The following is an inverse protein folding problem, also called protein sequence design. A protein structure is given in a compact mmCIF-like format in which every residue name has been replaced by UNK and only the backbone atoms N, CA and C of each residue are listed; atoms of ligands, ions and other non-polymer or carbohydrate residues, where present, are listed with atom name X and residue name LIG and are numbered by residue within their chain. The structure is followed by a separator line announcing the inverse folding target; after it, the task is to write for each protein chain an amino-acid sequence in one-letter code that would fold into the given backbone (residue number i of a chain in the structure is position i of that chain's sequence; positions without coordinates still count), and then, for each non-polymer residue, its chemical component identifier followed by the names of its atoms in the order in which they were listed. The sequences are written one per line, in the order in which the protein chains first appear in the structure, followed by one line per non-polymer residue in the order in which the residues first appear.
data_IF_462241189456
#
_entry.id   IF_462241189456
#
_cell.length_a   1.000
_cell.length_b   1.000
_cell.length_c   1.000
_cell.angle_alpha   90.00
_cell.angle_beta   90.00
_cell.angle_gamma   90.00
#
_symmetry.space_group_name_H-M   'P 1'
#
loop_
_entity.id
_entity.type
_entity.pdbx_description
1 polymer ?
#
# COMPACT_ATOMS: atom_id res chain seq x y z
N UNK A 1 32.38 12.16 6.77
CA UNK A 1 32.33 10.48 6.53
C UNK A 1 31.45 10.29 7.89
N UNK A 2 30.58 9.47 8.14
CA UNK A 2 29.76 8.84 9.65
C UNK A 2 30.64 8.23 10.31
N UNK A 3 30.63 8.66 11.20
CA UNK A 3 31.40 7.47 12.23
C UNK A 3 30.13 6.46 12.54
N UNK A 4 30.30 5.58 11.74
CA UNK A 4 29.49 4.13 11.85
C UNK A 4 29.45 3.41 13.39
N UNK A 5 30.57 3.85 14.08
CA UNK A 5 30.82 2.90 15.08
C UNK A 5 29.86 3.59 16.36
N UNK A 6 29.30 4.47 16.30
CA UNK A 6 28.51 5.31 16.86
C UNK A 6 26.81 4.04 17.75
N UNK A 7 26.67 3.77 16.27
CA UNK A 7 24.93 2.76 15.79
C UNK A 7 25.54 1.50 15.89
N UNK A 8 26.99 0.86 16.70
CA UNK A 8 26.96 -0.64 16.90
C UNK A 8 26.60 -0.55 18.47
N UNK A 9 25.71 -2.26 18.26
CA UNK A 9 25.05 -2.74 19.83
C UNK A 9 23.87 -1.69 19.80
N UNK A 10 23.34 -0.95 18.80
CA UNK A 10 22.25 -0.04 19.18
C UNK A 10 21.12 -1.01 18.62
N UNK A 11 19.67 0.00 19.50
CA UNK A 11 18.56 -1.06 19.52
C UNK A 11 17.87 -0.38 18.50
N UNK A 12 16.92 -0.64 17.75
CA UNK A 12 16.30 0.39 17.01
C UNK A 12 14.49 -0.35 16.63
N UNK A 13 13.51 0.62 17.15
CA UNK A 13 12.12 0.44 16.84
C UNK A 13 11.30 1.16 15.29
N UNK A 14 10.70 0.08 15.10
CA UNK A 14 10.46 1.09 14.07
C UNK A 14 8.83 1.06 13.80
N UNK A 15 8.26 2.08 13.77
CA UNK A 15 6.62 1.98 13.31
C UNK A 15 6.27 2.82 12.45
N UNK A 16 5.69 1.61 11.71
CA UNK A 16 4.87 2.79 10.24
C UNK A 16 3.15 2.35 10.29
N UNK A 17 2.73 3.78 10.16
CA UNK A 17 1.40 3.92 9.67
C UNK A 17 1.21 4.37 7.89
N UNK A 18 0.54 4.04 7.66
CA UNK A 18 -0.23 4.04 5.86
C UNK A 18 -0.43 2.85 5.40
N UNK A 19 0.22 2.98 4.25
CA UNK A 19 0.04 2.05 2.87
C UNK A 19 1.15 1.36 2.64
N UNK A 20 1.56 0.34 1.58
CA UNK A 20 2.40 -0.71 1.16
C UNK A 20 3.69 0.31 0.87
N UNK A 21 3.42 1.18 0.13
CA UNK A 21 4.59 1.90 0.46
C UNK A 21 5.72 2.87 1.22
N UNK A 22 4.93 3.26 2.17
CA UNK A 22 5.84 3.33 3.60
C UNK A 22 6.11 1.72 4.53
N UNK A 23 5.58 0.95 4.18
CA UNK A 23 5.89 -0.68 4.73
C UNK A 23 7.46 -0.75 3.94
N UNK A 24 7.69 -0.72 2.51
CA UNK A 24 8.64 -0.81 2.22
C UNK A 24 9.98 0.02 2.16
N UNK A 25 9.32 1.68 2.60
CA UNK A 25 10.67 2.72 2.65
C UNK A 25 10.84 1.98 3.93
N UNK A 26 9.93 1.81 5.50
CA UNK A 26 10.06 1.46 6.63
C UNK A 26 11.41 0.52 6.77
N UNK A 27 11.37 -0.83 5.63
CA UNK A 27 11.90 -2.00 5.79
C UNK A 27 13.32 -1.43 5.24
N UNK A 28 13.47 -0.64 3.75
CA UNK A 28 15.01 -0.88 3.20
C UNK A 28 15.69 0.30 4.73
N UNK A 29 15.08 1.48 4.76
CA UNK A 29 15.60 2.01 6.49
C UNK A 29 16.33 1.28 7.32
N UNK A 30 14.92 -0.25 8.15
CA UNK A 30 15.50 -0.87 9.20
C UNK A 30 17.00 -1.81 8.22
N UNK A 31 16.68 -2.03 6.82
CA UNK A 31 17.97 -2.91 6.08
C UNK A 31 19.36 -1.79 6.31
N UNK A 32 19.06 -0.63 6.23
CA UNK A 32 20.17 0.18 6.11
C UNK A 32 21.01 0.64 8.10
N UNK A 33 19.89 0.54 8.79
CA UNK A 33 20.82 0.71 9.76
C UNK A 33 21.05 -1.04 10.29
N UNK A 34 20.26 -1.45 10.03
CA UNK A 34 21.14 -3.12 10.33
C UNK A 34 22.55 -2.86 9.65
N UNK A 35 22.86 -2.67 8.52
CA UNK A 35 24.43 -2.74 8.11
C UNK A 35 24.82 -2.05 8.49
N UNK A 36 24.71 -0.57 9.36
CA UNK A 36 25.54 -0.28 9.94
C UNK A 36 25.80 -1.05 11.55
N UNK A 37 24.81 -2.03 11.80
CA UNK A 37 25.37 -2.86 13.40
C UNK A 37 24.44 -2.09 14.37
N UNK A 38 23.00 -1.65 13.76
CA UNK A 38 21.66 -1.40 14.66
C UNK A 38 20.68 -2.98 14.77
N UNK A 39 20.46 -3.51 15.55
CA UNK A 39 19.52 -4.55 15.65
C UNK A 39 18.25 -4.24 16.35
N UNK A 40 16.73 -4.59 15.51
CA UNK A 40 15.67 -4.48 16.13
C UNK A 40 15.73 -4.82 17.35
N UNK A 41 14.51 -3.82 18.12
CA UNK A 41 14.59 -4.16 19.82
C UNK A 41 13.55 -5.79 20.12
N UNK A 42 13.54 -6.38 20.83
CA UNK A 42 12.87 -7.59 21.44
C UNK A 42 11.73 -6.45 22.18
N UNK A 43 10.32 -7.70 22.12
CA UNK A 43 9.19 -7.23 22.74
C UNK A 43 9.85 -6.42 24.49
N UNK A 44 9.04 -5.46 24.72
CA UNK A 44 9.99 -4.70 25.99
C UNK A 44 10.76 -4.27 25.89
N UNK A 45 11.76 -4.40 25.40
CA UNK A 45 13.04 -3.98 25.22
C UNK A 45 13.02 -2.24 24.81
N UNK A 46 13.84 -1.50 25.67
CA UNK A 46 14.15 -0.39 25.66
C UNK A 46 14.91 0.21 23.76
N UNK A 47 14.51 1.21 23.42
CA UNK A 47 15.03 1.57 22.03
C UNK A 47 15.96 2.48 22.18
N UNK A 48 17.11 2.85 21.01
CA UNK A 48 18.22 3.97 21.16
C UNK A 48 17.86 4.71 20.40
N UNK A 49 16.84 4.04 19.26
CA UNK A 49 16.55 5.22 17.81
C UNK A 49 15.14 4.54 17.92
N UNK A 50 14.22 5.29 17.30
CA UNK A 50 12.71 5.04 17.11
C UNK A 50 12.50 6.00 15.57
N UNK A 51 12.03 5.07 14.27
CA UNK A 51 11.81 5.25 13.11
C UNK A 51 10.28 5.37 13.07
N UNK A 52 9.50 6.61 12.67
CA UNK A 52 8.19 6.37 12.43
C UNK A 52 7.86 6.79 11.15
N UNK A 53 7.22 6.08 10.56
CA UNK A 53 6.98 6.20 9.02
C UNK A 53 5.38 6.48 9.22
N UNK A 54 4.93 7.70 9.19
CA UNK A 54 3.84 8.79 8.83
C UNK A 54 2.83 8.61 7.57
N UNK A 55 1.65 8.70 8.00
CA UNK A 55 0.66 8.87 6.62
C UNK A 55 -0.18 9.91 7.08
N UNK A 56 -0.56 10.69 5.66
CA UNK A 56 -1.27 11.82 6.25
C UNK A 56 -2.86 12.29 4.60
N UNK A 57 -3.46 11.15 4.25
CA UNK A 57 -4.36 10.91 3.73
C UNK A 57 -5.60 11.14 4.18
N UNK A 58 -5.41 11.07 5.40
CA UNK A 58 -6.87 11.81 6.14
C UNK A 58 -6.53 12.37 7.23
N UNK A 59 -7.56 12.88 8.02
CA UNK A 59 -7.51 13.97 9.58
C UNK A 59 -6.83 12.84 10.83
N UNK A 60 -7.84 11.81 10.55
CA UNK A 60 -7.76 10.79 10.81
C UNK A 60 -6.15 9.95 11.60
N UNK A 61 -5.78 10.06 10.25
CA UNK A 61 -4.40 9.25 10.16
C UNK A 61 -3.56 10.40 10.84
N UNK A 62 -3.35 11.45 10.41
CA UNK A 62 -2.50 12.56 10.94
C UNK A 62 -2.60 12.51 12.88
N UNK A 63 -4.09 12.52 13.18
CA UNK A 63 -4.29 11.77 14.59
C UNK A 63 -3.77 10.72 15.10
N UNK A 64 -3.62 9.74 14.35
CA UNK A 64 -2.77 8.41 14.51
C UNK A 64 -1.28 8.30 14.90
N UNK A 65 -0.77 9.20 13.89
CA UNK A 65 0.34 9.98 13.58
C UNK A 65 0.92 10.55 14.88
N UNK A 66 -0.09 11.47 15.67
CA UNK A 66 0.87 11.94 16.79
C UNK A 66 0.57 11.03 18.14
N UNK A 67 -0.58 10.62 18.27
CA UNK A 67 -0.97 9.55 19.14
C UNK A 67 0.53 8.38 19.23
N UNK A 68 1.06 7.85 18.17
CA UNK A 68 2.11 7.04 18.16
C UNK A 68 3.59 7.73 18.36
N UNK A 69 3.56 8.82 18.23
CA UNK A 69 4.72 9.36 18.57
C UNK A 69 4.65 10.07 19.76
N UNK A 70 4.26 10.40 20.52
CA UNK A 70 3.74 10.21 21.80
C UNK A 70 3.83 9.15 22.54
N UNK A 71 3.41 7.98 22.34
CA UNK A 71 3.60 6.78 22.82
C UNK A 71 4.77 6.13 22.67
N UNK A 72 5.37 6.13 21.69
CA UNK A 72 6.89 5.94 21.71
C UNK A 72 7.53 6.29 22.75
N UNK A 73 7.49 7.55 22.55
CA UNK A 73 8.69 8.56 23.22
C UNK A 73 7.96 7.92 25.07
N UNK A 74 7.32 8.09 25.10
CA UNK A 74 6.60 7.89 26.95
C UNK A 74 7.24 6.34 26.79
N UNK A 75 7.65 5.75 26.06
CA UNK A 75 7.58 4.07 25.88
C UNK A 75 9.14 3.94 25.91
N UNK A 76 10.16 5.01 25.14
CA UNK A 76 11.27 4.80 24.96
C UNK A 76 11.64 6.98 24.90
N UNK A 77 11.79 7.32 26.00
CA UNK A 77 11.93 8.50 26.36
C UNK A 77 13.46 9.04 26.24
N UNK A 78 14.86 8.03 26.50
CA UNK A 78 15.78 8.61 25.97
C UNK A 78 16.27 8.19 24.36
N UNK A 79 15.14 7.47 23.86
CA UNK A 79 15.61 7.01 22.16
C UNK A 79 15.25 8.54 21.65
N UNK A 80 16.66 8.50 20.47
CA UNK A 80 16.40 9.60 19.43
C UNK A 80 15.01 8.76 17.76
N UNK A 81 14.54 10.20 17.93
CA UNK A 81 13.15 9.67 17.55
C UNK A 81 13.15 10.85 16.28
N UNK A 82 13.05 9.66 15.39
CA UNK A 82 12.92 10.12 14.06
C UNK A 82 11.74 9.94 13.26
N UNK A 83 11.16 10.76 12.84
CA UNK A 83 9.89 11.22 11.74
C UNK A 83 9.79 11.61 10.67
N UNK A 84 9.00 10.62 9.79
CA UNK A 84 9.23 10.79 8.18
C UNK A 84 7.97 10.33 7.53
N UNK A 85 7.94 10.47 6.17
CA UNK A 85 6.29 10.04 5.45
C UNK A 85 5.48 11.41 5.33
N UNK A 86 4.64 10.70 4.78
CA UNK A 86 3.66 12.12 4.53
C UNK A 86 2.86 13.39 5.28
N UNK A 87 2.95 13.00 6.57
CA UNK A 87 2.78 14.13 7.11
C UNK A 87 3.87 14.89 8.21
N UNK A 88 4.91 14.14 8.06
CA UNK A 88 6.10 14.77 8.46
C UNK A 88 6.66 15.66 7.41
N UNK A 89 6.45 15.56 5.81
CA UNK A 89 6.38 15.69 4.46
C UNK A 89 5.33 17.29 4.72
N UNK A 90 4.26 16.97 4.91
CA UNK A 90 3.29 18.01 4.88
C UNK A 90 3.10 19.19 5.68
N UNK A 91 3.61 18.75 6.83
CA UNK A 91 3.48 19.64 8.40
C UNK A 91 4.80 19.23 8.89
N UNK A 92 6.21 19.55 8.54
CA UNK A 92 7.54 19.63 9.16
C UNK A 92 7.36 20.14 10.67
N UNK A 93 7.39 21.21 10.35
CA UNK A 93 7.39 22.17 11.85
C UNK A 93 6.29 21.44 13.08
N UNK A 94 5.08 21.36 12.64
CA UNK A 94 4.30 20.91 13.56
C UNK A 94 4.22 19.45 14.06
N UNK A 95 4.84 18.53 13.47
CA UNK A 95 5.90 17.55 13.65
C UNK A 95 7.38 17.61 14.04
N UNK A 96 8.17 18.21 14.21
CA UNK A 96 8.88 19.20 15.21
C UNK A 96 8.63 19.42 16.40
N UNK A 97 7.56 20.02 16.65
CA UNK A 97 7.15 21.08 17.88
C UNK A 97 6.71 19.62 18.83
N UNK A 98 6.53 18.24 18.08
CA UNK A 98 5.99 17.29 19.10
C UNK A 98 7.01 16.86 19.65
N UNK A 99 6.55 16.83 21.38
CA UNK A 99 7.46 16.52 22.46
C UNK A 99 7.96 15.32 22.01
N UNK A 100 9.03 15.13 21.94
CA UNK A 100 10.17 13.78 22.20
C UNK A 100 10.41 14.08 20.73
N UNK A 101 9.93 14.80 19.80
CA UNK A 101 10.98 14.14 18.57
C UNK A 101 11.93 14.86 18.63
N UNK A 102 13.18 14.49 17.83
CA UNK A 102 14.46 14.55 17.44
C UNK A 102 14.75 14.99 15.92
N UNK A 103 13.89 14.59 14.55
CA UNK A 103 14.67 14.82 14.05
C UNK A 103 13.28 14.19 12.84
N UNK A 104 12.75 15.13 12.11
CA UNK A 104 12.27 14.92 10.99
C UNK A 104 11.95 15.15 9.74
N UNK A 105 12.46 14.06 8.85
CA UNK A 105 13.02 13.80 7.89
C UNK A 105 11.50 13.95 6.41
N UNK A 106 11.94 14.66 5.06
CA UNK A 106 11.16 14.95 4.18
C UNK A 106 10.96 13.37 3.36
N UNK A 107 10.29 13.19 2.20
CA UNK A 107 10.25 12.20 1.27
C UNK A 107 11.66 11.85 0.65
N UNK A 108 12.04 13.14 0.51
CA UNK A 108 13.91 12.60 -0.18
C UNK A 108 14.94 12.63 1.11
N UNK A 109 14.81 13.46 1.98
CA UNK A 109 15.63 12.54 2.86
C UNK A 109 15.76 11.54 3.19
N UNK A 110 14.63 10.94 3.93
CA UNK A 110 14.29 9.20 3.99
C UNK A 110 15.23 7.96 3.60
N UNK A 111 15.79 8.64 2.40
CA UNK A 111 16.53 7.42 1.47
C UNK A 111 17.79 7.42 2.04
N UNK A 112 18.46 8.81 2.95
CA UNK A 112 19.52 8.71 3.34
C UNK A 112 19.67 9.08 4.47
N UNK A 113 18.92 8.38 5.27
CA UNK A 113 18.64 8.44 6.64
C UNK A 113 19.78 8.53 7.57
N UNK A 114 20.98 7.86 7.19
CA UNK A 114 22.50 7.77 7.79
C UNK A 114 22.89 9.12 8.07
N UNK A 115 22.60 10.11 6.52
CA UNK A 115 23.25 11.17 6.97
C UNK A 115 23.12 12.03 7.97
N UNK A 116 21.43 12.16 8.61
CA UNK A 116 21.16 13.09 9.11
C UNK A 116 20.89 12.45 11.03
N UNK A 117 21.74 11.73 11.10
CA UNK A 117 21.67 10.82 11.95
C UNK A 117 22.70 11.63 13.69
N UNK A 118 23.48 12.03 13.05
CA UNK A 118 24.78 12.79 14.02
C UNK A 118 24.95 11.61 15.09
N UNK A 119 25.00 11.85 16.11
CA UNK A 119 25.40 11.53 16.97
C UNK A 119 24.43 10.73 18.09
N UNK A 120 23.00 11.23 17.62
CA UNK A 120 21.98 10.40 18.73
C UNK A 120 21.74 11.29 19.54
N UNK A 121 22.15 12.55 19.62
CA UNK A 121 22.24 13.63 20.69
C UNK A 121 20.60 13.93 20.70
N UNK A 122 19.45 14.11 22.10
CA UNK A 122 18.75 14.18 22.28
C UNK A 122 18.43 15.75 22.18
N UNK A 123 17.14 15.97 20.84
CA UNK A 123 17.18 17.79 20.73
C UNK A 123 15.87 18.33 22.07
N UNK A 124 16.20 19.36 21.77
CA UNK A 124 15.20 20.08 22.73
C UNK A 124 13.71 20.30 22.03
N UNK A 125 14.05 20.83 20.71
CA UNK A 125 13.10 20.89 19.44
C UNK A 125 13.39 19.65 18.39
N UNK A 126 12.43 19.40 17.57
CA UNK A 126 12.87 18.78 16.83
C UNK A 126 13.66 19.59 14.99
N UNK A 127 14.63 19.11 14.60
CA UNK A 127 15.04 19.36 13.51
C UNK A 127 14.48 18.73 12.52
N UNK A 128 13.45 19.97 11.48
CA UNK A 128 12.90 19.30 10.19
C UNK A 128 14.32 19.70 9.06
N UNK A 129 14.79 18.59 8.37
CA UNK A 129 14.81 18.23 7.13
C UNK A 129 13.54 18.19 5.54
N UNK A 130 13.57 19.23 5.45
CA UNK A 130 12.44 18.96 4.22
C UNK A 130 12.97 19.22 2.90
N UNK A 131 13.33 18.56 1.76
CA UNK A 131 13.41 19.46 0.29
C UNK A 131 11.74 20.32 -0.11
N UNK A 132 11.63 21.25 -0.75
CA UNK A 132 10.34 21.68 -0.51
C UNK A 132 9.65 20.54 -2.15
N UNK A 133 8.13 20.25 -1.60
CA UNK A 133 7.89 19.19 -3.00
C UNK A 133 8.07 19.02 -4.59
N UNK A 134 8.02 20.46 -5.13
CA UNK A 134 8.43 20.94 -5.94
C UNK A 134 9.64 20.74 -6.76
N UNK A 135 10.44 20.29 -5.47
CA UNK A 135 12.01 20.27 -5.78
C UNK A 135 12.28 18.72 -5.51
N UNK A 136 11.46 17.86 -5.68
CA UNK A 136 12.09 16.55 -5.02
C UNK A 136 12.16 15.87 -6.44
N UNK A 137 13.25 14.80 -6.73
CA UNK A 137 13.61 14.89 -8.10
C UNK A 137 14.37 13.14 -8.03
N UNK A 138 14.49 12.78 -6.77
CA UNK A 138 15.18 11.25 -6.65
C UNK A 138 13.99 10.61 -6.21
N UNK A 139 14.33 9.48 -7.13
CA UNK A 139 13.69 7.76 -6.30
C UNK A 139 14.45 7.41 -5.39
N UNK A 140 14.08 7.05 -4.44
CA UNK A 140 14.40 5.77 -3.34
C UNK A 140 13.94 4.87 -3.75
N UNK A 141 14.91 3.44 -3.81
CA UNK A 141 14.29 2.46 -4.11
C UNK A 141 14.31 1.63 -3.21
N UNK A 142 13.02 1.01 -2.46
CA UNK A 142 12.35 0.10 -1.55
C UNK A 142 11.89 -1.11 -1.91
N UNK A 143 12.54 -2.06 -1.30
CA UNK A 143 12.31 -3.30 -1.05
C UNK A 143 11.50 -4.01 0.30
N UNK A 144 10.47 -4.28 1.13
CA UNK A 144 9.97 -4.98 2.31
C UNK A 144 10.55 -6.19 2.10
N UNK A 145 11.40 -7.16 3.00
CA UNK A 145 12.20 -8.03 3.12
C UNK A 145 12.39 -8.80 4.61
N UNK A 146 12.11 -9.98 4.51
CA UNK A 146 11.84 -10.67 6.06
C UNK A 146 10.67 -10.50 6.80
N UNK A 147 10.51 -9.09 6.90
CA UNK A 147 8.86 -8.87 7.37
C UNK A 147 7.51 -9.78 7.73
N UNK A 148 7.63 -9.90 6.24
CA UNK A 148 6.30 -10.55 5.77
C UNK A 148 6.60 -11.62 4.75
N UNK A 149 5.50 -12.25 4.54
CA UNK A 149 5.36 -13.89 3.61
C UNK A 149 5.58 -12.50 2.19
N UNK A 150 4.58 -11.84 1.63
CA UNK A 150 4.84 -11.07 0.87
C UNK A 150 5.51 -10.03 0.98
N UNK A 151 6.48 -9.86 -0.22
CA UNK A 151 7.44 -8.25 -0.77
C UNK A 151 6.51 -7.44 -0.97
N UNK A 152 6.87 -5.87 -0.73
CA UNK A 152 6.75 -5.23 -0.91
C UNK A 152 7.46 -4.09 -2.27
N UNK A 153 7.77 -4.78 -3.56
CA UNK A 153 8.70 -3.57 -3.62
C UNK A 153 8.52 -2.22 -4.77
N UNK A 154 8.64 -1.17 -4.48
CA UNK A 154 8.40 0.34 -4.70
C UNK A 154 9.13 0.36 -5.91
N UNK A 155 8.04 0.92 -7.09
CA UNK A 155 8.77 0.43 -8.52
C UNK A 155 8.49 2.08 -8.92
N UNK A 156 6.89 2.94 -8.31
CA UNK A 156 6.79 4.04 -8.55
C UNK A 156 6.80 5.06 -7.23
N UNK A 157 6.90 6.55 -7.54
CA UNK A 157 6.80 7.27 -6.39
C UNK A 157 6.09 8.51 -7.04
N UNK A 158 5.24 9.39 -5.84
CA UNK A 158 4.68 10.76 -7.04
C UNK A 158 3.61 10.12 -7.74
N UNK A 159 2.96 11.66 -7.54
CA UNK A 159 1.75 11.17 -9.01
C UNK A 159 1.67 12.90 -9.34
N UNK A 160 0.97 12.58 -10.78
CA UNK A 160 0.81 13.95 -11.30
C UNK A 160 -0.49 14.10 -12.00
N UNK A 161 -1.71 13.34 -11.38
CA UNK A 161 -3.10 13.54 -11.51
C UNK A 161 -3.20 14.59 -11.00
N UNK A 162 -3.31 15.19 -9.46
CA UNK A 162 -3.72 15.89 -8.92
C UNK A 162 -5.43 16.27 -8.73
N UNK A 163 -5.70 15.11 -8.82
CA UNK A 163 -7.09 15.14 -7.94
C UNK A 163 -7.83 15.88 -7.72
N UNK A 164 -8.81 16.41 -7.36
CA UNK A 164 -9.31 17.59 -6.39
C UNK A 164 -9.40 17.54 -4.73
N UNK A 165 -9.62 16.36 -4.31
CA UNK A 165 -9.31 16.01 -3.06
C UNK A 165 -8.15 15.54 -2.21
N UNK A 166 -7.10 15.07 -3.42
CA UNK A 166 -5.72 14.65 -2.98
C UNK A 166 -4.63 15.13 -2.53
N UNK A 167 -3.61 14.83 -1.31
CA UNK A 167 -2.68 15.56 -0.82
C UNK A 167 -1.79 14.86 -1.76
N UNK A 168 -1.46 13.46 -2.07
CA UNK A 168 -0.55 12.72 -2.15
C UNK A 168 0.64 13.65 -3.34
N UNK A 169 0.48 14.05 -4.19
CA UNK A 169 1.13 15.06 -5.03
C UNK A 169 1.81 16.46 -3.97
N UNK A 170 0.99 17.13 -3.09
CA UNK A 170 1.94 17.76 -2.05
C UNK A 170 2.93 17.19 -1.22
N UNK A 171 2.76 15.73 -0.94
CA UNK A 171 3.78 14.72 -0.02
C UNK A 171 4.43 14.30 -0.76
N UNK A 172 4.43 13.46 -1.81
CA UNK A 172 5.15 12.97 -2.65
C UNK A 172 5.96 13.60 -4.18
N UNK A 173 5.67 14.67 -4.31
CA UNK A 173 5.78 15.22 -5.28
C UNK A 173 5.44 14.46 -6.66
N UNK A 174 6.04 14.98 -7.90
CA UNK A 174 5.86 14.73 -8.78
C UNK A 174 6.34 13.29 -9.33
N UNK A 175 5.48 12.36 -10.28
CA UNK A 175 5.87 11.08 -10.94
C UNK A 175 6.91 11.09 -10.82
N UNK A 176 7.24 9.53 -10.60
CA UNK A 176 9.25 9.33 -10.89
C UNK A 176 9.41 7.62 -10.62
N UNK A 177 10.19 7.64 -10.92
CA UNK A 177 10.55 5.19 -10.97
C UNK A 177 11.90 5.23 -10.89
N UNK A 178 12.00 4.50 -10.46
CA UNK A 178 13.45 3.38 -10.49
C UNK A 178 13.39 2.79 -11.61
N UNK A 179 14.88 2.59 -12.33
CA UNK A 179 14.98 2.18 -13.70
C UNK A 179 14.85 0.51 -13.41
N UNK A 180 14.38 -0.09 -14.58
CA UNK A 180 14.03 -1.35 -14.98
C UNK A 180 14.86 -2.49 -14.09
N UNK A 181 16.04 -2.26 -14.61
CA UNK A 181 17.88 -2.98 -14.23
C UNK A 181 17.35 -2.94 -12.73
N UNK A 182 17.39 -2.12 -11.83
CA UNK A 182 17.65 -1.85 -10.68
C UNK A 182 16.50 -2.24 -9.93
N UNK A 183 15.43 -2.13 -10.55
CA UNK A 183 14.06 -3.20 -10.12
C UNK A 183 14.01 -4.53 -10.17
N UNK A 184 14.62 -5.12 -10.98
CA UNK A 184 15.00 -6.34 -11.47
C UNK A 184 15.99 -6.94 -10.13
N UNK A 185 17.24 -6.37 -10.41
CA UNK A 185 18.00 -6.91 -9.32
C UNK A 185 17.32 -6.81 -7.93
N UNK A 186 16.88 -5.52 -7.23
CA UNK A 186 15.91 -5.82 -6.19
C UNK A 186 14.77 -7.34 -6.07
N UNK A 187 14.02 -7.38 -7.68
CA UNK A 187 13.54 -8.63 -7.52
C UNK A 187 14.41 -10.12 -7.60
N UNK A 188 15.15 -10.13 -7.73
CA UNK A 188 16.23 -11.70 -7.73
C UNK A 188 17.20 -11.73 -6.34
N UNK A 189 17.04 -10.12 -5.35
CA UNK A 189 17.67 -9.78 -4.34
C UNK A 189 16.49 -11.04 -3.50
N UNK A 190 15.61 -10.62 -3.28
CA UNK A 190 14.19 -10.85 -2.80
C UNK A 190 14.16 -12.45 -2.84
N UNK A 191 14.47 -12.99 -4.24
CA UNK A 191 14.15 -14.34 -4.75
C UNK A 191 14.96 -15.13 -3.95
N UNK A 192 16.76 -14.71 -4.07
CA UNK A 192 17.63 -15.24 -3.13
C UNK A 192 17.47 -15.40 -1.83
N UNK A 193 17.07 -14.32 -1.18
CA UNK A 193 16.25 -14.07 -0.24
C UNK A 193 15.19 -15.36 0.90
N UNK A 194 14.57 -16.21 -0.34
CA UNK A 194 13.28 -16.41 -0.29
C UNK A 194 11.71 -16.20 -0.06
N UNK A 195 11.50 -15.35 -0.72
CA UNK A 195 10.72 -14.60 -1.23
C UNK A 195 9.91 -15.24 -2.30
N UNK A 196 8.73 -15.37 -2.18
CA UNK A 196 7.67 -15.91 -3.27
C UNK A 196 6.57 -15.26 -3.56
N UNK A 197 6.58 -14.30 -3.36
CA UNK A 197 5.51 -13.48 -3.61
C UNK A 197 5.86 -11.77 -3.37
N UNK A 198 5.88 -11.13 -4.86
CA UNK A 198 6.22 -9.57 -5.04
C UNK A 198 4.55 -8.99 -5.21
N UNK A 199 4.84 -7.68 -4.02
CA UNK A 199 3.36 -7.18 -4.66
C UNK A 199 4.42 -5.56 -5.12
N UNK A 200 3.83 -5.41 -6.48
CA UNK A 200 4.61 -3.89 -7.17
C UNK A 200 3.55 -2.94 -6.28
N UNK A 201 4.63 -2.09 -5.86
CA UNK A 201 3.61 -0.73 -5.00
C UNK A 201 4.11 0.33 -5.36
N UNK A 202 3.36 1.34 -5.52
CA UNK A 202 3.95 2.88 -5.52
C UNK A 202 2.80 3.85 -5.47
N UNK A 203 2.35 4.73 -5.78
CA UNK A 203 1.52 5.87 -5.39
C UNK A 203 0.34 5.62 -7.17
N UNK A 204 0.75 5.51 -8.05
CA UNK A 204 0.36 5.59 -9.56
C UNK A 204 1.05 4.94 -10.19
N UNK A 205 1.42 3.42 -10.33
CA UNK A 205 2.56 2.56 -11.03
C UNK A 205 1.96 2.63 -12.11
N UNK A 206 0.79 2.70 -12.98
CA UNK A 206 1.23 3.26 -14.15
C UNK A 206 1.38 4.38 -15.13
N UNK A 207 2.05 5.08 -14.02
CA UNK A 207 2.72 6.43 -14.46
C UNK A 207 3.95 6.02 -14.38
N UNK A 208 4.57 4.69 -14.40
CA UNK A 208 5.77 4.40 -14.70
C UNK A 208 6.70 4.69 -15.81
N UNK A 209 8.27 4.98 -15.98
CA UNK A 209 8.68 5.36 -17.17
C UNK A 209 8.63 7.19 -17.14
N UNK A 210 8.22 7.83 -16.86
CA UNK A 210 8.21 9.51 -16.95
C UNK A 210 9.35 9.67 -16.38
N UNK A 211 10.53 9.33 -15.90
CA UNK A 211 11.23 9.91 -15.17
C UNK A 211 12.91 9.06 -16.07
N UNK A 212 12.65 7.95 -16.84
CA UNK A 212 13.71 7.52 -17.25
C UNK A 212 12.98 6.85 -18.70
N UNK A 213 11.99 6.92 -19.20
CA UNK A 213 11.54 7.15 -20.62
C UNK A 213 11.04 5.23 -21.12
N UNK A 214 11.59 4.10 -20.25
CA UNK A 214 10.73 2.81 -19.91
C UNK A 214 9.42 3.07 -19.95
N UNK A 215 8.43 1.75 -19.35
CA UNK A 215 6.89 1.63 -19.66
C UNK A 215 7.25 0.37 -18.78
N UNK A 216 5.66 1.04 -17.95
CA UNK A 216 5.20 -0.25 -16.74
C UNK A 216 4.99 -1.67 -17.50
N UNK A 217 4.68 -1.69 -18.63
CA UNK A 217 4.94 -3.28 -19.81
C UNK A 217 5.91 -3.46 -19.40
N UNK A 218 7.17 -2.85 -20.24
CA UNK A 218 8.40 -2.99 -20.29
C UNK A 218 8.98 -3.78 -18.24
N UNK A 219 8.83 -2.70 -17.82
CA UNK A 219 9.13 -3.21 -15.85
C UNK A 219 7.99 -5.23 -16.28
N UNK A 220 6.72 -5.03 -16.26
CA UNK A 220 6.15 -6.64 -16.41
C UNK A 220 6.74 -7.39 -16.91
N UNK A 221 6.92 -7.46 -18.37
CA UNK A 221 7.65 -7.89 -18.60
C UNK A 221 9.02 -8.51 -18.28
N UNK A 222 10.15 -7.75 -17.92
CA UNK A 222 11.13 -7.91 -17.41
C UNK A 222 11.34 -8.59 -15.77
N UNK A 223 10.37 -8.27 -14.80
CA UNK A 223 10.20 -9.11 -13.98
C UNK A 223 9.70 -10.38 -13.87
N UNK A 224 8.94 -10.70 -15.08
CA UNK A 224 8.19 -11.93 -15.06
C UNK A 224 9.32 -13.38 -15.34
N UNK A 225 10.64 -12.52 -16.01
CA UNK A 225 11.49 -13.22 -16.24
C UNK A 225 12.60 -13.73 -14.92
N UNK A 226 12.34 -13.38 -13.60
CA UNK A 226 13.01 -13.35 -13.10
C UNK A 226 12.41 -14.64 -11.85
N UNK A 227 13.34 -15.48 -11.99
CA UNK A 227 13.55 -16.96 -11.55
C UNK A 227 13.47 -17.07 -9.83
N UNK A 228 13.16 -17.59 -9.16
CA UNK A 228 12.82 -17.81 -7.72
C UNK A 228 11.45 -17.08 -7.44
N UNK A 229 11.11 -15.91 -7.81
CA UNK A 229 9.64 -15.48 -7.58
C UNK A 229 8.73 -16.20 -8.55
N UNK A 230 7.69 -16.92 -7.67
CA UNK A 230 6.41 -17.38 -7.82
C UNK A 230 5.44 -16.39 -8.39
N UNK A 231 5.14 -15.73 -7.71
CA UNK A 231 4.00 -14.41 -7.83
C UNK A 231 4.42 -13.28 -8.01
N UNK A 232 4.06 -12.22 -8.93
CA UNK A 232 3.75 -11.20 -8.91
C UNK A 232 2.27 -10.46 -8.94
N UNK A 233 1.88 -9.51 -8.31
CA UNK A 233 0.67 -8.79 -7.96
C UNK A 233 0.96 -7.83 -8.15
N UNK A 234 -0.16 -6.77 -9.36
CA UNK A 234 0.05 -5.50 -9.62
C UNK A 234 -0.55 -4.52 -8.50
N UNK A 235 -0.38 -3.50 -7.93
CA UNK A 235 -1.24 -2.89 -6.91
C UNK A 235 -1.67 -1.81 -7.85
N UNK A 236 -2.55 -0.88 -6.74
CA UNK A 236 -3.54 -0.14 -7.58
C UNK A 236 -2.72 0.73 -8.70
N UNK A 237 -3.25 0.27 -9.78
CA UNK A 237 -2.97 1.02 -11.22
C UNK A 237 -4.28 1.80 -11.80
N UNK A 238 -4.22 2.76 -12.17
CA UNK A 238 -5.20 3.95 -12.34
C UNK A 238 -5.91 3.22 -13.97
N UNK A 239 -7.58 2.71 -14.10
CA UNK A 239 -8.00 2.64 -15.31
C UNK A 239 -7.39 2.97 -16.80
N UNK A 240 -6.97 4.20 -16.75
CA UNK A 240 -6.89 4.59 -18.41
C UNK A 240 -5.50 4.72 -18.25
N UNK A 241 -4.77 3.55 -17.43
CA UNK A 241 -2.87 3.30 -17.55
C UNK A 241 -2.91 1.72 -17.63
N UNK A 242 -3.76 1.33 -17.17
CA UNK A 242 -4.31 0.15 -17.15
C UNK A 242 -4.52 -0.49 -18.87
N UNK A 243 -3.27 -0.69 -19.54
CA UNK A 243 -3.68 -0.89 -21.09
C UNK A 243 -4.18 -2.69 -21.14
N UNK A 244 -4.87 -2.56 -22.41
CA UNK A 244 -5.12 -4.01 -22.90
C UNK A 244 -4.02 -4.92 -23.17
N UNK A 245 -2.64 -4.51 -23.33
CA UNK A 245 -1.88 -5.37 -23.29
C UNK A 245 -1.40 -5.81 -22.38
N UNK A 246 -1.32 -4.84 -20.91
CA UNK A 246 -1.38 -5.61 -19.60
C UNK A 246 -1.98 -6.54 -19.31
N UNK A 247 -3.10 -6.46 -19.94
CA UNK A 247 -4.26 -6.95 -19.49
C UNK A 247 -4.43 -8.62 -19.99
N UNK A 248 -3.91 -8.38 -21.22
CA UNK A 248 -3.41 -9.57 -22.30
C UNK A 248 -1.92 -10.27 -21.81
N UNK A 249 -1.26 -9.67 -21.62
CA UNK A 249 0.48 -10.66 -20.90
C UNK A 249 -0.07 -11.15 -19.30
N UNK A 250 -0.84 -10.30 -18.49
CA UNK A 250 -1.00 -10.66 -16.92
C UNK A 250 -1.90 -11.99 -17.39
N UNK A 251 -2.68 -12.16 -18.48
CA UNK A 251 -4.22 -13.82 -18.69
C UNK A 251 -2.75 -14.43 -18.88
N UNK A 252 -1.89 -14.85 -19.65
CA UNK A 252 -0.96 -15.21 -20.40
C UNK A 252 0.88 -15.55 -19.51
N UNK A 253 0.72 -14.96 -18.60
CA UNK A 253 1.98 -14.97 -17.09
C UNK A 253 1.76 -15.96 -16.68
N UNK A 254 2.79 -16.95 -16.29
CA UNK A 254 3.06 -17.89 -14.97
C UNK A 254 2.82 -17.50 -13.78
N UNK A 255 3.20 -15.92 -13.56
CA UNK A 255 3.74 -15.48 -12.60
C UNK A 255 3.21 -14.49 -12.18
N UNK A 256 2.39 -13.60 -13.34
CA UNK A 256 1.56 -12.67 -12.52
C UNK A 256 0.55 -13.30 -12.31
N UNK A 257 -0.07 -12.71 -11.16
CA UNK A 257 -1.37 -13.55 -10.97
C UNK A 257 -2.58 -12.48 -10.85
N UNK A 258 -3.97 -13.45 -11.47
CA UNK A 258 -5.32 -12.84 -12.02
C UNK A 258 -5.61 -12.16 -10.40
N UNK A 259 -4.92 -10.60 -10.60
CA UNK A 259 -5.29 -9.88 -9.24
C UNK A 259 -5.26 -8.63 -9.78
N UNK A 260 -6.26 -7.72 -10.11
CA UNK A 260 -6.08 -6.30 -10.48
C UNK A 260 -6.67 -5.35 -8.95
N UNK A 261 -5.87 -4.46 -9.06
CA UNK A 261 -6.69 -3.76 -7.74
C UNK A 261 -6.58 -2.11 -8.40
N UNK A 262 -7.70 -2.11 -9.14
CA UNK A 262 -8.55 -0.33 -9.62
C UNK A 262 -9.07 0.62 -9.47
N UNK A 263 -8.38 1.50 -8.88
CA UNK A 263 -9.29 2.93 -8.21
C UNK A 263 -10.08 3.19 -9.21
N UNK A 264 -11.42 3.29 -8.79
CA UNK A 264 -12.87 3.49 -9.55
C UNK A 264 -13.04 5.13 -9.14
N UNK A 265 -12.86 5.24 -7.37
CA UNK A 265 -13.27 6.36 -6.77
C UNK A 265 -14.74 6.72 -6.80
N UNK A 266 -15.64 6.67 -7.62
CA UNK A 266 -16.83 7.00 -7.99
C UNK A 266 -17.65 6.36 -9.05
N UNK A 267 -18.86 5.04 -9.19
CA UNK A 267 -19.31 4.85 -10.09
C UNK A 267 -20.64 6.22 -11.06
N UNK A 268 -20.39 7.84 -10.86
CA UNK A 268 -21.21 8.58 -11.10
C UNK A 268 -19.64 9.74 -11.88
N UNK A 269 -20.35 9.53 -13.24
CA UNK A 269 -19.73 10.70 -14.26
C UNK A 269 -19.59 11.64 -13.69
N UNK A 270 -20.31 12.39 -13.31
CA UNK A 270 -20.40 13.76 -12.79
C UNK A 270 -19.35 14.02 -11.73
N UNK A 271 -19.48 13.01 -10.86
CA UNK A 271 -18.63 12.84 -9.76
C UNK A 271 -17.21 12.67 -9.54
N UNK A 272 -16.98 11.90 -10.80
CA UNK A 272 -15.78 11.64 -11.40
C UNK A 272 -15.21 12.98 -11.99
N UNK A 273 -15.52 13.24 -12.86
CA UNK A 273 -15.58 14.94 -13.33
C UNK A 273 -15.41 16.14 -12.51
N UNK A 274 -15.84 16.11 -11.09
CA UNK A 274 -15.46 17.09 -9.70
C UNK A 274 -14.55 16.74 -9.06
N UNK A 275 -13.76 15.30 -8.99
CA UNK A 275 -12.63 14.72 -8.63
C UNK A 275 -11.72 14.99 -9.24
N UNK A 276 -11.53 15.31 -10.95
CA UNK A 276 -10.80 15.64 -12.10
C UNK A 276 -10.07 14.13 -12.52
N UNK A 277 -11.11 13.42 -12.35
CA UNK A 277 -10.33 12.24 -12.56
C UNK A 277 -10.30 11.87 -14.15
N UNK A 278 -9.60 10.63 -14.83
CA UNK A 278 -9.17 10.98 -16.19
C UNK A 278 -10.00 9.18 -16.75
N UNK A 279 -10.74 9.34 -16.36
CA UNK A 279 -11.57 8.44 -16.87
C UNK A 279 -12.76 8.23 -16.22
N UNK A 280 -13.77 7.77 -17.26
CA UNK A 280 -15.35 7.79 -16.90
C UNK A 280 -15.69 6.02 -16.34
N UNK A 281 -17.01 5.97 -16.31
CA UNK A 281 -17.74 4.82 -15.99
C UNK A 281 -17.73 3.87 -17.19
N UNK A 282 -17.67 4.51 -18.53
CA UNK A 282 -17.73 3.66 -19.51
C UNK A 282 -16.33 2.71 -19.94
N UNK A 283 -15.31 3.49 -19.82
CA UNK A 283 -13.97 3.28 -19.81
C UNK A 283 -13.72 1.87 -18.39
N UNK A 284 -14.22 2.33 -17.43
CA UNK A 284 -14.19 1.25 -16.50
C UNK A 284 -14.37 0.08 -16.01
N UNK A 285 -15.54 0.15 -16.65
CA UNK A 285 -16.64 -0.88 -17.36
C UNK A 285 -15.81 -1.69 -18.46
N UNK A 286 -15.24 -1.01 -19.38
CA UNK A 286 -14.62 -2.18 -20.65
C UNK A 286 -13.42 -2.48 -19.88
N UNK A 287 -12.78 -2.16 -18.99
CA UNK A 287 -12.34 -2.78 -18.50
C UNK A 287 -11.98 -3.57 -17.53
N UNK A 288 -12.90 -3.88 -16.73
CA UNK A 288 -13.90 -4.93 -16.47
C UNK A 288 -13.79 -5.89 -17.18
N UNK A 289 -15.07 -5.91 -17.79
CA UNK A 289 -15.43 -6.77 -19.12
C UNK A 289 -14.08 -7.83 -19.38
N UNK A 290 -12.74 -7.08 -20.15
CA UNK A 290 -12.21 -7.08 -21.01
C UNK A 290 -10.74 -8.50 -19.73
N UNK A 291 -11.06 -7.94 -18.35
CA UNK A 291 -10.43 -8.63 -17.68
C UNK A 291 -11.08 -10.00 -17.57
N UNK A 292 -12.65 -9.73 -17.28
CA UNK A 292 -13.16 -10.94 -16.85
C UNK A 292 -13.31 -11.92 -18.14
N UNK A 293 -13.33 -11.28 -19.86
CA UNK A 293 -13.00 -12.11 -20.53
C UNK A 293 -12.18 -12.96 -20.44
N UNK A 294 -10.86 -12.73 -20.38
CA UNK A 294 -9.66 -13.37 -20.37
C UNK A 294 -8.99 -14.37 -19.13
N UNK A 295 -9.37 -13.58 -18.22
CA UNK A 295 -9.63 -14.25 -16.66
C UNK A 295 -10.98 -14.28 -15.97
N UNK A 296 -11.79 -14.74 -16.24
CA UNK A 296 -13.02 -15.00 -15.48
C UNK A 296 -13.27 -14.86 -13.80
N UNK A 297 -11.47 -15.79 -13.05
CA UNK A 297 -11.62 -16.17 -12.10
C UNK A 297 -10.76 -15.04 -11.75
N UNK A 298 -10.35 -13.98 -12.07
CA UNK A 298 -9.30 -12.77 -11.82
C UNK A 298 -10.28 -12.01 -10.70
N UNK A 299 -9.42 -12.09 -9.25
CA UNK A 299 -9.94 -11.30 -8.18
C UNK A 299 -9.96 -9.70 -8.91
N UNK A 300 -10.98 -8.70 -8.18
CA UNK A 300 -10.90 -7.04 -8.99
C UNK A 300 -11.15 -6.16 -7.82
N UNK A 301 -10.13 -6.02 -7.02
CA UNK A 301 -10.49 -5.37 -5.81
C UNK A 301 -10.82 -3.45 -6.56
N UNK A 302 -11.33 -2.99 -5.60
CA UNK A 302 -11.70 -1.64 -6.43
C UNK A 302 -11.96 -0.28 -4.90
N UNK A 303 -11.04 0.56 -5.20
CA UNK A 303 -11.28 1.86 -3.98
C UNK A 303 -12.77 2.52 -4.67
N UNK A 304 -13.63 3.02 -3.52
CA UNK A 304 -14.80 4.00 -3.67
C UNK A 304 -14.23 4.70 -2.71
N UNK A 305 -14.60 6.30 -2.46
CA UNK A 305 -14.46 7.43 -1.67
C UNK A 305 -15.90 7.88 -1.54
N UNK A 306 -16.67 7.79 -0.65
CA UNK A 306 -17.73 8.06 -0.43
C UNK A 306 -17.95 9.70 0.17
N UNK A 307 -19.17 10.49 0.05
CA UNK A 307 -19.44 11.59 0.45
C UNK A 307 -18.53 12.36 0.59
N UNK A 308 -17.49 12.77 -1.35
CA UNK A 308 -16.88 13.55 -1.72
C UNK A 308 -17.83 14.86 -1.73
N UNK A 309 -17.52 16.19 -1.58
CA UNK A 309 -17.99 17.46 -2.08
C UNK A 309 -18.66 16.93 -3.63
N UNK A 310 -19.72 17.64 -3.57
CA UNK A 310 -20.64 17.34 -5.30
C UNK A 310 -21.51 15.82 -4.77
N UNK A 311 -20.93 15.25 -4.36
CA UNK A 311 -21.50 13.90 -4.38
C UNK A 311 -23.34 13.98 -3.41
N UNK A 312 -24.38 14.39 -4.65
CA UNK A 312 -25.56 14.69 -4.28
C UNK A 312 -26.63 13.07 -4.03
N UNK A 313 -27.58 12.74 -3.59
CA UNK A 313 -28.00 11.82 -3.16
C UNK A 313 -28.09 11.17 -4.54
N UNK A 314 -28.57 11.78 -5.40
CA UNK A 314 -28.73 11.19 -7.07
C UNK A 314 -27.32 10.58 -6.97
N UNK A 315 -26.33 11.42 -7.28
CA UNK A 315 -25.09 10.73 -7.43
C UNK A 315 -24.52 9.79 -6.74
N UNK A 316 -25.04 9.49 -5.47
CA UNK A 316 -24.55 8.48 -4.86
C UNK A 316 -25.45 6.97 -5.19
N UNK A 317 -26.54 7.34 -5.62
CA UNK A 317 -27.43 6.22 -5.95
C UNK A 317 -27.22 5.52 -7.33
N UNK A 318 -26.55 6.50 -8.15
CA UNK A 318 -25.87 6.03 -9.58
C UNK A 318 -24.94 5.30 -9.50
N UNK A 319 -24.33 6.04 -8.68
CA UNK A 319 -22.68 5.37 -8.49
C UNK A 319 -22.90 4.05 -7.64
N UNK A 320 -24.16 4.16 -7.16
CA UNK A 320 -24.60 2.53 -6.03
C UNK A 320 -24.79 1.72 -7.10
N UNK A 321 -25.32 1.97 -7.95
CA UNK A 321 -26.53 0.94 -9.26
C UNK A 321 -25.55 0.35 -9.91
N UNK A 322 -24.54 1.36 -10.66
CA UNK A 322 -23.47 1.17 -11.18
C UNK A 322 -22.24 -0.07 -10.73
N UNK A 323 -22.12 0.52 -9.37
CA UNK A 323 -21.17 -0.90 -8.77
C UNK A 323 -21.59 -1.76 -8.60
N UNK A 324 -23.35 -1.93 -8.31
CA UNK A 324 -23.73 -3.06 -7.94
C UNK A 324 -23.87 -4.15 -9.11
N UNK A 325 -23.42 -3.46 -10.67
CA UNK A 325 -24.01 -4.33 -11.73
C UNK A 325 -22.45 -4.84 -12.33
N UNK A 326 -21.29 -4.52 -11.45
CA UNK A 326 -20.20 -4.49 -11.91
C UNK A 326 -19.43 -6.21 -11.60
N UNK A 327 -18.63 -6.66 -12.07
CA UNK A 327 -18.16 -8.27 -11.82
C UNK A 327 -16.72 -7.72 -11.41
N UNK A 328 -16.49 -7.22 -10.24
CA UNK A 328 -16.10 -6.87 -9.08
C UNK A 328 -15.97 -7.64 -7.47
N UNK A 329 -14.87 -8.24 -6.88
CA UNK A 329 -14.92 -8.78 -5.90
C UNK A 329 -14.81 -8.14 -4.76
N UNK A 330 -14.54 -7.05 -4.60
CA UNK A 330 -14.45 -6.19 -3.58
C UNK A 330 -14.09 -5.27 -3.44
N UNK A 331 -14.56 -4.15 -2.95
CA UNK A 331 -14.61 -2.77 -2.24
C UNK A 331 -13.93 -2.71 -1.58
N UNK A 332 -12.85 -1.57 -1.72
CA UNK A 332 -12.28 -0.53 -0.31
C UNK A 332 -13.24 0.70 -0.37
N UNK A 333 -13.86 0.98 0.65
CA UNK A 333 -14.74 2.01 0.74
C UNK A 333 -14.09 2.94 2.00
N UNK A 334 -13.78 3.93 1.53
CA UNK A 334 -13.18 5.75 2.04
C UNK A 334 -13.89 6.36 2.38
N UNK A 335 -14.59 6.87 3.99
CA UNK A 335 -15.07 7.97 4.07
C UNK A 335 -14.17 8.98 3.47
N UNK A 336 -14.57 10.65 2.70
CA UNK A 336 -13.96 11.17 2.10
C UNK A 336 -13.85 12.25 3.76
N UNK A 337 -12.46 12.42 3.60
CA UNK A 337 -11.93 13.43 4.56
C UNK A 337 -11.37 14.80 3.86
N UNK A 338 -11.67 15.73 4.52
CA UNK A 338 -11.13 17.22 3.79
C UNK A 338 -10.12 17.65 3.83
N UNK A 339 -9.25 17.99 3.48
CA UNK A 339 -8.06 18.28 3.54
C UNK A 339 -7.67 19.50 3.14
N UNK A 340 -6.85 20.38 3.71
CA UNK A 340 -6.44 22.28 3.82
C UNK A 340 -5.70 21.93 2.34
N UNK A 341 -5.72 23.31 1.66
CA UNK A 341 -5.57 23.28 0.69
C UNK A 341 -5.99 22.67 -1.08
N UNK A 342 -6.89 21.60 -0.68
CA UNK A 342 -7.32 20.48 -1.78
C UNK A 342 -8.27 21.59 -2.97
N UNK A 343 -8.54 20.85 -3.69
CA UNK A 343 -9.46 21.73 -4.65
C UNK A 343 -10.97 21.56 -4.36
N UNK A 344 -11.17 20.60 -3.92
CA UNK A 344 -12.46 19.72 -3.42
C UNK A 344 -13.31 20.46 -2.28
N UNK A 345 -12.60 21.17 -1.88
CA UNK A 345 -13.05 22.45 -0.51
C UNK A 345 -13.82 23.66 -1.60
N UNK A 346 -13.36 23.70 -2.39
CA UNK A 346 -14.07 24.83 -3.31
C UNK A 346 -15.21 24.41 -3.88
N UNK A 347 -16.10 22.72 -3.83
CA UNK A 347 -17.23 22.45 -4.55
C UNK A 347 -18.21 22.59 -3.57
N UNK A 348 -19.21 23.30 -4.03
CA UNK A 348 -20.48 23.73 -2.32
C UNK A 348 -21.09 22.99 -1.77
N UNK A 349 -21.49 21.67 -2.54
CA UNK A 349 -22.38 20.21 -1.69
C UNK A 349 -21.04 19.73 -1.01
N UNK A 350 -21.56 19.63 0.20
CA UNK A 350 -21.44 19.21 1.44
C UNK A 350 -22.01 17.76 2.17
N UNK A 351 -21.32 16.83 2.02
CA UNK A 351 -22.24 15.72 2.34
C UNK A 351 -22.26 15.56 3.81
N UNK A 352 -23.35 15.49 4.82
CA UNK A 352 -23.65 15.20 6.15
C UNK A 352 -22.76 14.40 6.70
N UNK A 353 -22.34 14.75 7.92
CA UNK A 353 -21.24 13.16 8.82
C UNK A 353 -22.40 12.05 8.48
N UNK A 354 -23.76 11.82 8.70
CA UNK A 354 -23.89 11.10 9.29
C UNK A 354 -24.88 10.01 7.76
N UNK A 355 -24.67 10.66 6.91
CA UNK A 355 -25.15 10.19 5.57
C UNK A 355 -24.32 9.92 5.07
N UNK A 356 -22.36 10.97 5.14
CA UNK A 356 -21.48 9.79 4.59
C UNK A 356 -21.25 8.18 5.33
N UNK A 357 -21.87 8.17 6.53
CA UNK A 357 -21.57 7.05 7.51
C UNK A 357 -22.62 5.75 6.73
N UNK A 358 -23.84 6.26 6.34
CA UNK A 358 -24.92 5.28 5.54
C UNK A 358 -24.56 4.68 4.32
N UNK A 359 -23.71 5.69 3.49
CA UNK A 359 -23.63 5.48 2.74
C UNK A 359 -22.17 4.55 2.57
N UNK A 360 -21.61 4.85 3.02
CA UNK A 360 -19.86 3.72 3.56
C UNK A 360 -20.90 2.49 4.08
N UNK A 361 -21.70 2.42 4.72
CA UNK A 361 -22.05 1.01 5.49
C UNK A 361 -22.89 0.31 4.08
N UNK A 362 -23.82 0.97 3.41
CA UNK A 362 -24.33 0.25 2.12
C UNK A 362 -23.36 -0.03 1.55
N UNK A 363 -22.02 0.26 1.11
CA UNK A 363 -21.24 -0.11 0.41
C UNK A 363 -19.97 -1.30 1.40
N UNK A 364 -20.10 -1.58 1.81
CA UNK A 364 -19.80 -1.95 2.63
C UNK A 364 -20.01 -3.41 2.68
N UNK A 365 -21.61 -3.57 2.66
CA UNK A 365 -22.57 -4.75 2.75
C UNK A 365 -22.16 -5.20 1.65
N UNK A 366 -22.54 -4.21 0.70
CA UNK A 366 -22.31 -4.66 -0.87
C UNK A 366 -20.83 -5.26 -1.61
N UNK A 367 -19.92 -4.94 -0.87
CA UNK A 367 -18.53 -5.39 -0.81
C UNK A 367 -18.48 -6.86 -0.17
N UNK A 368 -19.04 -7.00 1.18
CA UNK A 368 -18.91 -8.38 1.86
C UNK A 368 -19.78 -9.22 0.67
N UNK A 369 -21.65 -9.15 0.57
CA UNK A 369 -21.86 -9.83 -0.78
C UNK A 369 -21.12 -10.15 -2.31
N UNK A 370 -20.30 -9.11 -2.35
CA UNK A 370 -19.88 -9.54 -3.26
C UNK A 370 -18.41 -10.58 -3.64
N UNK A 371 -17.76 -10.30 -2.12
CA UNK A 371 -16.49 -11.38 -1.65
C UNK A 371 -17.08 -12.71 -1.62
N UNK A 372 -18.15 -12.70 -0.79
CA UNK A 372 -18.76 -13.81 -0.53
C UNK A 372 -18.77 -14.77 -1.16
N UNK A 373 -19.81 -13.95 -2.29
CA UNK A 373 -20.37 -14.81 -3.77
C UNK A 373 -18.91 -14.84 -4.99
N UNK A 374 -18.00 -14.69 -4.54
CA UNK A 374 -16.72 -14.97 -5.18
C UNK A 374 -16.04 -15.75 -4.70
N UNK A 375 -16.09 -16.25 -3.50
CA UNK A 375 -15.74 -17.36 -2.43
C UNK A 375 -16.01 -18.62 -2.74
N UNK A 376 -17.58 -18.16 -2.60
CA UNK A 376 -18.72 -19.49 -2.70
C UNK A 376 -18.62 -20.26 -3.97
N UNK A 377 -17.93 -19.44 -5.46
CA UNK A 377 -18.16 -20.03 -6.49
C UNK A 377 -16.82 -20.95 -6.43
N UNK A 378 -15.88 -21.04 -5.36
CA UNK A 378 -14.59 -21.59 -5.38
C UNK A 378 -14.80 -23.01 -4.76
N UNK A 379 -15.53 -22.80 -3.83
CA UNK A 379 -15.70 -24.20 -3.05
C UNK A 379 -15.44 -25.66 -3.78
N UNK A 380 -15.01 -26.12 -3.30
CA UNK A 380 -14.80 -27.66 -3.58
C UNK A 380 -13.71 -27.86 -4.79
N UNK A 381 -12.95 -26.41 -5.70
CA UNK A 381 -11.91 -26.36 -6.42
C UNK A 381 -10.60 -26.55 -5.86
N UNK A 382 -9.62 -27.17 -6.76
CA UNK A 382 -8.06 -27.21 -6.08
C UNK A 382 -7.25 -25.98 -6.87
N UNK A 383 -6.61 -25.42 -5.38
CA UNK A 383 -5.71 -23.70 -5.52
C UNK A 383 -4.38 -24.39 -5.10
N UNK A 384 -3.80 -23.63 -5.55
CA UNK A 384 -2.31 -23.47 -5.15
C UNK A 384 -1.89 -22.57 -3.69
N UNK A 385 -2.00 -22.46 -2.47
CA UNK A 385 -1.96 -21.43 -1.56
C UNK A 385 -0.63 -21.06 -0.94
N UNK A 386 -0.10 -19.69 -0.69
CA UNK A 386 1.04 -19.62 -0.32
C UNK A 386 0.37 -19.01 1.04
N UNK A 387 0.97 -19.76 2.32
CA UNK A 387 1.02 -19.74 3.43
C UNK A 387 1.26 -18.45 4.21
N UNK A 388 1.35 -17.84 4.74
CA UNK A 388 1.66 -16.78 5.64
C UNK A 388 1.85 -17.18 6.99
N UNK A 389 3.24 -16.87 7.72
CA UNK A 389 3.03 -17.49 9.24
C UNK A 389 2.02 -16.53 9.99
N UNK A 390 2.01 -17.89 11.07
CA UNK A 390 0.99 -17.63 12.21
C UNK A 390 1.56 -17.51 13.78
N UNK A 391 0.89 -17.42 14.37
CA UNK A 391 1.22 -17.71 15.86
C UNK A 391 1.01 -19.45 16.32
N UNK A 392 1.37 -19.82 16.99
CA UNK A 392 1.43 -21.02 17.50
C UNK A 392 0.26 -20.93 18.13
N UNK A 393 -0.92 -22.36 17.72
CA UNK A 393 -1.93 -22.33 18.48
C UNK A 393 -3.00 -21.03 18.13
N UNK A 394 -2.91 -20.34 16.69
CA UNK A 394 -3.71 -19.55 16.15
C UNK A 394 -3.88 -20.52 14.63
N UNK A 395 -5.06 -20.36 13.51
CA UNK A 395 -5.14 -20.75 12.55
C UNK A 395 -4.20 -20.24 11.82
N UNK A 396 -3.20 -20.62 10.50
CA UNK A 396 -2.85 -19.98 9.60
C UNK A 396 -3.57 -19.88 8.59
N UNK A 397 -3.06 -18.03 7.53
CA UNK A 397 -3.91 -18.13 6.70
C UNK A 397 -2.87 -17.94 5.27
N UNK A 398 -3.41 -18.24 4.10
CA UNK A 398 -2.45 -17.73 2.92
C UNK A 398 -3.44 -17.22 1.42
N UNK A 399 -3.14 -17.00 0.50
CA UNK A 399 -3.78 -16.59 -1.05
C UNK A 399 -3.39 -17.28 -1.61
N UNK A 400 -4.76 -17.90 -1.90
CA UNK A 400 -4.33 -18.88 -4.00
C UNK A 400 -4.06 -17.66 -5.22
N UNK A 401 -4.00 -18.02 -6.02
CA UNK A 401 -3.50 -17.30 -6.78
C UNK A 401 -4.21 -15.80 -7.24
N UNK A 402 -5.50 -16.07 -7.33
CA UNK A 402 -6.65 -15.11 -7.52
C UNK A 402 -7.06 -14.57 -5.91
N UNK A 403 -6.46 -14.47 -4.96
CA UNK A 403 -6.68 -13.59 -3.69
C UNK A 403 -7.82 -14.16 -3.00
N UNK A 404 -8.10 -15.45 -3.18
CA UNK A 404 -8.89 -15.85 -2.23
C UNK A 404 -8.25 -16.35 -0.65
N UNK A 405 -8.66 -16.24 -0.03
CA UNK A 405 -7.84 -16.47 1.90
C UNK A 405 -8.30 -17.59 2.00
N UNK A 406 -7.13 -18.33 2.30
CA UNK A 406 -7.32 -19.52 3.25
C UNK A 406 -6.87 -19.86 4.69
N UNK A 407 -7.74 -20.56 5.22
CA UNK A 407 -7.34 -21.10 6.19
C UNK A 407 -6.87 -22.64 6.41
N UNK A 408 -5.92 -22.89 7.46
CA UNK A 408 -5.44 -24.02 7.21
C UNK A 408 -5.30 -24.30 9.01
N UNK A 409 -5.02 -25.43 9.81
CA UNK A 409 -4.23 -25.53 11.01
C UNK A 409 -2.93 -25.13 10.58
N UNK A 410 -2.15 -24.57 12.44
CA UNK A 410 -1.11 -24.03 12.08
C UNK A 410 -0.19 -25.12 11.84
N UNK A 411 0.62 -25.17 10.96
CA UNK A 411 1.66 -26.10 11.19
C UNK A 411 3.27 -24.92 10.46
N UNK A 412 3.81 -25.09 11.18
CA UNK A 412 5.01 -23.95 10.94
C UNK A 412 5.94 -24.61 9.84
N UNK A 413 5.70 -25.90 9.20
CA UNK A 413 6.59 -25.77 8.34
C UNK A 413 5.81 -25.26 6.77
N UNK A 414 4.85 -24.94 6.96
CA UNK A 414 3.99 -24.90 5.97
C UNK A 414 4.18 -22.94 5.88
N UNK A 415 5.11 -22.26 6.78
CA UNK A 415 5.42 -20.95 6.38
C UNK A 415 6.09 -20.46 4.97
N UNK A 416 5.74 -19.74 4.58
CA UNK A 416 6.13 -19.09 2.97
C UNK A 416 5.94 -20.27 2.10
N UNK A 417 5.29 -21.13 2.36
CA UNK A 417 5.55 -22.40 1.21
C UNK A 417 4.13 -22.32 0.52
N UNK A 418 4.17 -22.82 -0.72
CA UNK A 418 2.84 -22.91 -1.80
C UNK A 418 2.40 -24.29 -1.50
N UNK A 419 1.37 -23.99 -1.24
CA UNK A 419 0.53 -25.74 -0.42
C UNK A 419 -0.66 -25.91 -1.72
N UNK A 420 -0.62 -27.16 -1.97
CA UNK A 420 -2.27 -27.59 -3.00
C UNK A 420 -3.28 -27.81 -1.70
N UNK A 421 -4.22 -27.32 -2.03
CA UNK A 421 -5.23 -27.67 -1.21
C UNK A 421 -6.92 -27.89 -1.68
N UNK A 422 -7.81 -28.10 -1.20
CA UNK A 422 -9.31 -27.91 -1.41
C UNK A 422 -10.04 -27.16 -0.94
N UNK A 423 -10.72 -26.41 -1.76
CA UNK A 423 -11.14 -24.90 -1.07
C UNK A 423 -12.24 -25.83 -0.29
N UNK A 424 -12.75 -25.47 0.83
CA UNK A 424 -13.94 -26.00 1.46
C UNK A 424 -15.02 -25.13 1.67
N UNK A 425 -15.76 -25.20 2.78
CA UNK A 425 -16.63 -24.17 2.96
C UNK A 425 -15.89 -23.02 4.03
N UNK A 426 -17.06 -21.80 3.97
CA UNK A 426 -16.36 -20.58 5.21
C UNK A 426 -16.09 -21.29 5.93
N UNK A 427 -15.30 -20.58 6.92
CA UNK A 427 -14.55 -20.22 8.08
C UNK A 427 -16.09 -20.06 9.16
N UNK A 428 -15.84 -19.56 10.36
CA UNK A 428 -16.53 -19.51 11.20
C UNK A 428 -17.20 -17.86 11.27
N UNK A 429 -16.12 -17.16 11.20
CA UNK A 429 -16.49 -15.71 10.91
C UNK A 429 -16.70 -15.12 9.28
N UNK A 430 -16.98 -16.43 8.71
CA UNK A 430 -16.55 -15.58 6.78
C UNK A 430 -16.23 -15.23 6.48
N UNK A 431 -14.75 -15.33 6.92
CA UNK A 431 -13.91 -14.40 6.10
C UNK A 431 -12.48 -14.76 5.36
N UNK A 432 -12.68 -16.06 5.34
CA UNK A 432 -11.90 -17.56 4.72
C UNK A 432 -12.38 -18.37 4.42
N UNK A 433 -11.90 -18.81 3.21
CA UNK A 433 -12.28 -20.35 2.97
C UNK A 433 -11.64 -21.64 3.99
N UNK A 434 -12.26 -22.74 4.60
CA UNK A 434 -10.87 -23.55 5.29
C UNK A 434 -10.75 -24.46 3.88
N UNK A 435 -9.52 -24.81 3.74
CA UNK A 435 -8.43 -25.69 2.99
C UNK A 435 -8.14 -26.93 3.65
N UNK A 436 -8.12 -27.94 2.80
CA UNK A 436 -7.82 -29.20 3.16
C UNK A 436 -6.66 -29.87 2.12
N UNK A 437 -5.52 -30.06 2.71
CA UNK A 437 -4.41 -30.04 2.19
C UNK A 437 -4.76 -31.50 1.42
N UNK A 438 -3.64 -31.43 0.27
CA UNK A 438 -3.90 -32.74 -0.62
C UNK A 438 -2.27 -33.69 -0.95
#
# INVERSE_FOLDING_TARGET
MIDITIFQDKVAVYYTLGCKLNFAETSSIGKTLKEAGVRTARKGEKADICVINTCSVTEMADKKCRQAIHRLFRQHPDAFIVVTGCYAQLKPGQVADIEGVDLVLGAEQKGELMNYLGNLQKHTHGEAVVTATKDIRTFSPSCSRGDRTRYFLKVQDGCDYFCSYCTIPFARGRSRNGKIEDLVAQARQAAAEGGKEIVLTGVNIGDFGKSTGETFFDLVKALDEVEGIERYRISSIEPNLLTDEIIEYVAQSRRFMPHFHIPLQSGCDEVLKLMRRRYDTALFAAKIAKIKSLMPDAFIGVDVIVGTRGETPEYFEKAYEFIKGLDVTQLHVFSYSERPGTQALKIDYVVPAQEKHARSQRLLELSDEKTKAFYARHIGVEAEVLMEKSKAGTPMHGFTKNYIRVELAHDEKLDNHLVKVRLGDFNEDGTSLKGTIL
#
